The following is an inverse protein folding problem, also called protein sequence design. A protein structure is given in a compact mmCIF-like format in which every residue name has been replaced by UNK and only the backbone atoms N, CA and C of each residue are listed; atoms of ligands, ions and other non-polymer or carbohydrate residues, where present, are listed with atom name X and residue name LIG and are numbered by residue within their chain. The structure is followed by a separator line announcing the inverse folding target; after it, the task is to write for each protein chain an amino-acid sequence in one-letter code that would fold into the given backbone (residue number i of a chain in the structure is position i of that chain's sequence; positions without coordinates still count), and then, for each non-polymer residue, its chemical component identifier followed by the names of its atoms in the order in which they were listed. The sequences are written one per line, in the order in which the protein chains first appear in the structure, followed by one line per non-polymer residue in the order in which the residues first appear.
data_IF_709161652687
#
_entry.id   IF_709161652687
#
_cell.length_a   1.000
_cell.length_b   1.000
_cell.length_c   1.000
_cell.angle_alpha   90.00
_cell.angle_beta   90.00
_cell.angle_gamma   90.00
#
_symmetry.space_group_name_H-M   'P 1'
#
loop_
_entity.id
_entity.type
_entity.pdbx_description
1 polymer ?
#
# COMPACT_ATOMS: atom_id res chain seq x y z
N UNK A 1 -16.17 -24.48 26.29
CA UNK A 1 -15.56 -24.06 24.89
C UNK A 1 -16.51 -24.76 23.87
N UNK A 2 -17.10 -24.27 22.77
CA UNK A 2 -17.72 -24.62 22.01
C UNK A 2 -17.16 -25.34 20.94
N UNK A 3 -18.61 -26.58 20.28
CA UNK A 3 -17.79 -27.46 19.35
C UNK A 3 -16.80 -27.15 18.28
N UNK A 4 -17.42 -25.67 17.64
CA UNK A 4 -17.27 -24.70 16.78
C UNK A 4 -15.54 -24.50 17.16
N UNK A 5 -15.58 -24.01 18.15
CA UNK A 5 -13.72 -23.01 18.83
C UNK A 5 -12.93 -24.65 18.26
N UNK A 6 -13.14 -25.63 19.12
CA UNK A 6 -12.43 -26.86 19.06
C UNK A 6 -12.17 -27.17 17.89
N UNK A 7 -12.94 -27.32 17.11
CA UNK A 7 -12.61 -27.57 15.29
C UNK A 7 -11.66 -26.69 15.04
N UNK A 8 -12.15 -25.19 14.85
CA UNK A 8 -11.05 -24.24 14.89
C UNK A 8 -9.11 -24.45 15.00
N UNK A 9 -9.90 -24.81 16.64
CA UNK A 9 -7.90 -24.67 17.40
C UNK A 9 -7.11 -26.44 16.80
N UNK A 10 -8.19 -27.22 16.29
CA UNK A 10 -7.51 -28.42 15.57
C UNK A 10 -7.65 -27.77 13.92
N UNK A 11 -7.74 -27.12 13.09
CA UNK A 11 -7.60 -26.62 11.90
C UNK A 11 -6.48 -25.80 12.17
N UNK A 12 -6.28 -25.08 12.98
CA UNK A 12 -5.01 -24.09 13.41
C UNK A 12 -3.69 -24.82 13.48
N UNK A 13 -4.05 -25.55 14.48
CA UNK A 13 -2.89 -26.75 14.75
C UNK A 13 -2.28 -27.36 13.51
N UNK A 14 -3.69 -28.03 12.80
CA UNK A 14 -2.91 -29.00 11.67
C UNK A 14 -2.50 -28.21 10.15
N UNK A 15 -2.80 -27.00 10.58
CA UNK A 15 -2.35 -25.73 9.47
C UNK A 15 -0.63 -25.32 9.30
N UNK A 16 -0.43 -26.07 10.98
CA UNK A 16 1.18 -25.59 11.41
C UNK A 16 1.27 -23.74 11.62
N UNK A 17 0.79 -23.68 12.05
CA UNK A 17 0.01 -22.10 12.54
C UNK A 17 1.04 -21.84 13.36
N UNK A 18 0.77 -22.91 14.59
CA UNK A 18 1.93 -22.73 15.83
C UNK A 18 3.33 -23.19 15.44
N UNK A 19 3.77 -23.53 13.91
CA UNK A 19 5.17 -23.72 13.94
C UNK A 19 6.23 -22.61 13.69
N UNK A 20 7.65 -22.75 14.27
CA UNK A 20 8.35 -21.79 14.13
C UNK A 20 8.88 -21.34 12.36
N UNK A 21 8.50 -22.57 11.44
CA UNK A 21 8.77 -22.51 10.37
C UNK A 21 7.83 -21.82 9.62
N UNK A 22 6.81 -21.76 9.99
CA UNK A 22 5.55 -21.49 9.49
C UNK A 22 5.97 -20.01 9.68
N UNK A 23 5.93 -19.62 10.83
CA UNK A 23 7.08 -17.38 10.96
C UNK A 23 7.91 -17.52 10.12
N UNK A 24 8.79 -18.59 10.10
CA UNK A 24 9.97 -18.44 9.24
C UNK A 24 9.73 -17.76 8.21
N UNK A 25 9.11 -18.58 7.23
CA UNK A 25 8.26 -18.44 5.37
C UNK A 25 7.22 -17.14 5.86
N UNK A 26 6.61 -16.97 6.85
CA UNK A 26 6.36 -15.51 6.80
C UNK A 26 6.61 -14.39 6.87
N UNK A 27 8.09 -14.64 7.48
CA UNK A 27 9.24 -13.53 7.57
C UNK A 27 10.08 -13.18 6.31
N UNK A 28 10.41 -14.29 5.50
CA UNK A 28 10.70 -14.41 4.23
C UNK A 28 9.75 -13.66 3.03
N UNK A 29 8.56 -14.25 3.10
CA UNK A 29 7.93 -13.44 2.36
C UNK A 29 7.27 -12.06 2.81
N UNK A 30 7.26 -11.46 3.93
CA UNK A 30 7.26 -9.76 4.09
C UNK A 30 8.74 -9.36 3.37
N UNK A 31 9.87 -9.82 3.75
CA UNK A 31 11.15 -8.88 2.94
C UNK A 31 10.76 -9.30 1.72
N UNK A 32 10.15 -9.80 0.31
CA UNK A 32 10.41 -10.48 -0.56
C UNK A 32 9.74 -9.69 -1.06
N UNK A 33 8.43 -9.26 -0.65
CA UNK A 33 7.08 -8.10 -0.53
C UNK A 33 8.06 -6.50 -0.69
N UNK A 34 8.40 -6.35 0.70
CA UNK A 34 9.30 -5.00 0.61
C UNK A 34 10.51 -5.20 -0.65
N UNK A 35 10.82 -5.88 -0.93
CA UNK A 35 12.37 -5.87 -2.17
C UNK A 35 11.43 -5.57 -3.52
N UNK A 36 10.48 -6.15 -3.86
CA UNK A 36 9.89 -6.31 -5.07
C UNK A 36 9.10 -4.72 -4.92
N UNK A 37 8.32 -4.89 -3.37
CA UNK A 37 8.04 -2.67 -4.14
C UNK A 37 9.13 -2.05 -4.26
N UNK A 38 9.79 -2.21 -3.34
CA UNK A 38 11.06 -1.34 -3.68
C UNK A 38 11.90 -1.04 -5.26
N UNK A 39 11.94 -2.46 -5.94
CA UNK A 39 12.79 -2.24 -7.06
C UNK A 39 11.64 -2.25 -8.26
N UNK A 40 10.38 -2.58 -8.19
CA UNK A 40 9.44 -1.53 -9.01
C UNK A 40 8.88 -0.27 -8.71
N UNK A 41 9.33 1.02 -7.46
CA UNK A 41 9.05 2.12 -7.15
C UNK A 41 10.35 2.58 -7.69
N UNK A 42 11.61 1.93 -7.75
CA UNK A 42 12.67 2.54 -8.15
C UNK A 42 12.72 2.60 -9.77
N UNK A 43 12.63 1.51 -10.43
CA UNK A 43 12.47 1.90 -11.91
C UNK A 43 11.79 2.41 -12.63
N UNK A 44 10.16 3.07 -11.80
CA UNK A 44 8.95 3.64 -12.47
C UNK A 44 10.77 5.29 -12.18
N UNK A 45 10.63 5.51 -11.10
CA UNK A 45 11.56 6.69 -10.85
C UNK A 45 13.01 7.39 -12.17
N UNK A 46 13.64 5.53 -12.27
CA UNK A 46 14.51 5.67 -13.03
C UNK A 46 13.88 6.49 -14.19
N UNK A 47 12.78 5.90 -15.02
CA UNK A 47 11.97 6.51 -15.91
C UNK A 47 11.61 7.59 -15.70
N UNK A 48 11.87 8.51 -15.42
CA UNK A 48 11.64 9.94 -14.82
C UNK A 48 10.33 10.21 -14.61
N UNK A 49 9.56 9.28 -14.26
CA UNK A 49 8.14 8.93 -13.92
C UNK A 49 7.75 9.58 -12.44
N UNK A 50 6.22 10.28 -12.13
CA UNK A 50 5.92 10.86 -11.03
C UNK A 50 5.27 9.90 -10.40
N UNK A 51 5.33 9.43 -8.76
CA UNK A 51 4.68 8.88 -8.65
C UNK A 51 4.27 9.76 -7.27
N UNK A 52 2.86 9.23 -6.90
CA UNK A 52 2.13 9.71 -5.69
C UNK A 52 1.32 8.46 -4.87
N UNK A 53 1.00 8.83 -3.80
CA UNK A 53 0.32 7.80 -3.00
C UNK A 53 -1.14 7.79 -2.73
N UNK A 54 -2.43 7.07 -2.58
CA UNK A 54 -3.54 7.23 -2.56
C UNK A 54 -3.97 6.93 -1.87
N UNK A 55 -4.53 7.68 -0.85
CA UNK A 55 -5.31 7.13 0.45
C UNK A 55 -4.25 7.04 1.98
N UNK A 56 -4.63 7.57 2.94
CA UNK A 56 -4.00 7.47 4.39
C UNK A 56 -4.45 6.75 5.47
N UNK A 57 -4.44 5.54 5.33
CA UNK A 57 -4.74 4.55 5.99
C UNK A 57 -3.65 4.54 7.06
N UNK A 58 -3.59 3.90 8.54
CA UNK A 58 -2.66 3.46 9.37
C UNK A 58 -1.19 2.70 9.15
N UNK A 59 -2.35 1.33 7.89
CA UNK A 59 -1.63 0.30 7.53
C UNK A 59 -0.87 1.39 6.65
N UNK A 60 -1.12 1.90 5.60
CA UNK A 60 -0.08 2.54 5.05
C UNK A 60 0.86 3.26 5.16
N UNK A 61 0.92 3.80 6.58
CA UNK A 61 1.53 4.62 7.32
C UNK A 61 2.85 3.53 7.44
N UNK A 62 2.32 2.40 7.97
CA UNK A 62 3.23 1.09 8.49
C UNK A 62 4.00 0.38 7.24
N UNK A 63 3.50 0.34 6.38
CA UNK A 63 4.52 -0.09 4.69
C UNK A 63 5.28 1.25 4.34
N UNK A 64 4.97 2.32 4.41
CA UNK A 64 5.70 3.27 4.18
C UNK A 64 7.41 3.59 5.11
N UNK A 65 7.09 3.37 6.05
CA UNK A 65 8.00 3.13 7.47
C UNK A 65 9.20 1.80 7.08
N UNK A 66 8.17 0.85 7.14
CA UNK A 66 8.92 -0.34 6.89
C UNK A 66 9.67 -0.21 5.81
N UNK A 67 9.11 0.02 3.99
CA UNK A 67 9.81 0.22 2.94
C UNK A 67 10.92 1.28 3.01
N UNK A 68 10.73 2.21 4.25
CA UNK A 68 11.75 3.54 4.09
C UNK A 68 11.21 3.92 2.76
N UNK A 69 9.95 4.31 3.08
CA UNK A 69 9.27 5.16 1.63
C UNK A 69 8.96 6.63 1.52
N UNK A 70 10.19 7.73 0.98
CA UNK A 70 10.01 8.74 1.47
C UNK A 70 9.70 10.20 0.50
N UNK A 71 9.55 10.98 0.63
CA UNK A 71 8.93 12.24 -0.34
C UNK A 71 10.15 12.46 -1.56
N UNK A 72 11.43 11.18 -1.84
CA UNK A 72 12.00 11.03 -2.64
C UNK A 72 12.00 10.28 -3.42
N UNK A 73 10.57 9.30 -3.38
CA UNK A 73 9.92 8.47 -4.29
C UNK A 73 8.12 9.02 -4.50
N UNK A 74 7.68 9.17 -3.46
CA UNK A 74 6.21 9.79 -3.58
C UNK A 74 6.53 10.84 -3.08
N UNK A 75 5.84 12.02 -3.94
CA UNK A 75 5.46 13.26 -4.23
C UNK A 75 4.49 13.75 -3.08
N UNK A 76 3.53 12.85 -2.76
CA UNK A 76 2.90 13.35 -1.93
C UNK A 76 1.60 12.27 -1.70
N UNK A 77 0.50 12.46 -0.69
CA UNK A 77 -0.61 11.32 -0.51
C UNK A 77 -1.94 12.23 -0.72
N UNK A 78 -2.71 11.85 -1.34
CA UNK A 78 -3.47 12.11 -2.02
C UNK A 78 -4.67 11.64 -1.07
N UNK A 79 -5.84 12.20 -0.44
CA UNK A 79 -6.59 11.59 0.53
C UNK A 79 -7.69 12.53 0.59
N UNK A 80 -9.38 11.56 0.55
CA UNK A 80 -10.47 12.35 1.03
C UNK A 80 -10.56 13.31 2.73
N UNK A 81 -9.98 12.70 3.66
CA UNK A 81 -10.43 13.03 4.93
C UNK A 81 -9.82 14.55 5.24
N UNK A 82 -10.43 15.69 5.51
CA UNK A 82 -10.07 16.87 5.95
C UNK A 82 -9.85 16.78 6.58
N UNK A 83 -9.43 15.93 8.12
CA UNK A 83 -8.54 15.24 9.44
C UNK A 83 -7.38 15.28 8.74
N UNK A 84 -6.80 14.64 7.58
CA UNK A 84 -5.58 14.59 7.41
C UNK A 84 -4.81 15.39 6.49
N UNK A 85 -5.96 15.90 5.36
CA UNK A 85 -5.11 17.21 4.40
C UNK A 85 -4.37 18.67 5.16
N UNK A 86 -3.70 18.64 4.69
CA UNK A 86 -2.51 19.90 5.11
C UNK A 86 -1.79 19.47 6.33
N UNK A 87 -1.21 17.73 6.53
CA UNK A 87 -0.75 17.42 7.61
C UNK A 87 0.28 16.39 6.57
N UNK A 88 1.29 15.43 7.72
CA UNK A 88 2.28 14.70 6.91
C UNK A 88 2.06 13.26 7.18
N UNK A 89 2.17 12.37 6.40
CA UNK A 89 2.54 10.78 6.98
C UNK A 89 3.59 10.46 8.02
N UNK A 90 3.28 9.94 9.29
CA UNK A 90 4.04 9.59 10.31
C UNK A 90 5.46 8.83 10.38
N UNK A 91 6.25 9.40 10.30
CA UNK A 91 7.74 9.35 9.75
C UNK A 91 8.13 9.22 8.71
N UNK A 92 7.54 9.11 7.71
CA UNK A 92 8.07 9.41 6.39
C UNK A 92 7.98 10.93 5.89
N UNK A 93 7.31 11.88 6.31
CA UNK A 93 6.89 12.83 5.98
C UNK A 93 6.86 13.55 4.93
N UNK A 94 5.74 12.54 4.22
CA UNK A 94 5.07 12.58 2.64
C UNK A 94 3.86 13.91 3.02
N UNK A 95 3.57 14.67 2.49
CA UNK A 95 2.72 15.80 2.59
C UNK A 95 1.16 15.21 2.48
N UNK A 96 0.64 15.47 2.76
CA UNK A 96 -1.31 14.38 2.62
C UNK A 96 -2.10 15.90 2.18
N UNK A 97 -2.44 15.95 1.12
CA UNK A 97 -3.28 16.86 -0.02
C UNK A 97 -4.53 16.46 -0.37
N UNK A 98 -5.29 16.76 -0.87
CA UNK A 98 -6.56 17.03 -1.53
C UNK A 98 -6.55 16.06 -2.35
N UNK A 99 -7.58 14.85 -2.39
CA UNK A 99 -7.83 14.21 -3.68
C UNK A 99 -8.17 14.83 -5.00
N UNK A 100 -8.48 15.97 -5.04
CA UNK A 100 -8.25 16.62 -6.51
C UNK A 100 -6.99 17.27 -7.00
N UNK A 101 -6.32 17.17 -6.43
CA UNK A 101 -4.85 17.20 -6.86
C UNK A 101 -4.23 15.99 -7.92
N UNK A 102 -4.70 15.00 -7.54
CA UNK A 102 -4.40 14.16 -8.16
C UNK A 102 -4.99 14.36 -10.09
N UNK A 103 -6.27 14.77 -10.20
CA UNK A 103 -6.69 15.62 -11.59
C UNK A 103 -6.10 16.53 -11.85
N UNK A 104 -5.53 17.27 -11.53
CA UNK A 104 -5.23 18.73 -11.46
C UNK A 104 -3.26 18.10 -11.80
N UNK A 105 -2.57 17.80 -11.39
CA UNK A 105 -1.10 16.88 -11.50
C UNK A 105 -1.58 15.98 -12.58
N UNK A 106 -1.96 14.80 -12.83
CA UNK A 106 -2.19 13.44 -13.47
C UNK A 106 -0.73 13.09 -13.31
N UNK A 107 -0.47 12.53 -12.27
CA UNK A 107 0.88 11.89 -12.20
C UNK A 107 0.70 10.48 -12.66
N UNK A 108 1.73 9.65 -13.28
CA UNK A 108 2.33 8.46 -13.84
C UNK A 108 1.26 7.28 -13.73
N UNK A 109 1.82 7.01 -11.60
CA UNK A 109 1.29 6.38 -10.65
C UNK A 109 1.27 6.45 -9.42
N UNK A 110 -0.30 5.48 -9.08
CA UNK A 110 -0.61 5.93 -7.96
C UNK A 110 -0.42 4.84 -7.08
N UNK A 111 -0.03 4.92 -5.74
CA UNK A 111 0.69 3.66 -4.87
C UNK A 111 -0.46 3.43 -4.22
N UNK A 112 -0.98 2.26 -3.95
CA UNK A 112 -2.26 2.29 -3.54
C UNK A 112 -2.23 1.77 -1.70
N UNK A 113 -2.45 3.07 -1.33
CA UNK A 113 -2.06 2.76 0.14
C UNK A 113 -3.50 2.40 0.89
N UNK A 114 -4.76 2.22 0.02
CA UNK A 114 -5.49 1.30 0.68
C UNK A 114 -6.41 0.30 -0.11
N UNK A 115 -5.37 -0.71 -0.09
CA UNK A 115 -4.96 -1.49 -1.40
C UNK A 115 -5.91 -2.60 -1.36
N UNK A 116 -6.60 -2.93 -0.15
CA UNK A 116 -7.51 -3.65 0.07
C UNK A 116 -9.26 -3.64 -0.28
N UNK A 117 -9.01 -2.17 -0.49
CA UNK A 117 -10.13 -1.89 -1.19
C UNK A 117 -9.90 -1.00 -2.93
N UNK A 118 -8.99 -1.74 -3.34
CA UNK A 118 -8.68 -1.54 -4.79
C UNK A 118 -9.41 -1.19 -5.86
N UNK A 119 -10.05 -2.46 -6.14
CA UNK A 119 -11.80 -2.99 -6.72
C UNK A 119 -12.69 -2.02 -6.94
N UNK A 120 -12.65 -1.27 -5.54
CA UNK A 120 -13.18 0.19 -5.33
C UNK A 120 -13.15 1.24 -6.08
N UNK A 121 -11.95 1.60 -5.50
CA UNK A 121 -10.99 3.07 -5.51
C UNK A 121 -10.49 3.14 -7.42
N UNK A 122 -10.05 2.35 -7.82
CA UNK A 122 -9.30 2.48 -9.01
C UNK A 122 -10.88 2.66 -9.94
N UNK A 123 -11.42 1.77 -10.33
CA UNK A 123 -13.05 2.73 -10.89
C UNK A 123 -13.32 4.15 -10.65
N UNK A 124 -13.09 4.57 -9.73
CA UNK A 124 -13.57 5.86 -9.04
C UNK A 124 -13.15 6.91 -9.59
N UNK A 125 -11.77 6.45 -9.44
CA UNK A 125 -10.35 7.07 -10.08
C UNK A 125 -10.58 7.73 -11.40
N UNK A 126 -10.70 6.35 -11.64
CA UNK A 126 -10.49 6.47 -13.23
C UNK A 126 -11.90 7.19 -13.81
N UNK A 127 -12.80 7.06 -13.37
CA UNK A 127 -14.63 7.50 -13.72
C UNK A 127 -14.51 9.18 -13.67
N UNK A 128 -13.65 9.52 -12.57
CA UNK A 128 -13.17 11.44 -12.08
C UNK A 128 -12.43 11.47 -13.12
N UNK A 129 -11.32 11.21 -14.22
CA UNK A 129 -10.19 11.44 -15.01
C UNK A 129 -8.70 10.95 -14.50
N UNK A 130 -8.69 10.20 -13.65
CA UNK A 130 -7.54 10.05 -13.75
C UNK A 130 -6.98 9.03 -14.76
N UNK A 131 -6.19 9.20 -15.56
CA UNK A 131 -5.65 8.71 -16.49
C UNK A 131 -4.25 7.74 -15.92
N UNK A 132 -3.76 7.95 -15.01
CA UNK A 132 -2.24 7.46 -14.42
C UNK A 132 -2.50 5.63 -14.34
N UNK A 133 -1.44 5.07 -14.05
CA UNK A 133 -1.77 3.70 -13.53
C UNK A 133 -1.74 3.35 -12.16
N UNK A 134 -2.02 2.27 -11.34
CA UNK A 134 -2.25 2.13 -10.53
C UNK A 134 -1.23 0.95 -9.97
N UNK A 135 -0.51 1.14 -8.34
CA UNK A 135 0.29 0.49 -8.18
C UNK A 135 -0.79 -0.36 -7.07
N UNK A 136 -0.33 -1.58 -6.88
CA UNK A 136 -1.00 -2.49 -5.86
C UNK A 136 0.71 -3.13 -5.18
N UNK A 137 0.54 -2.51 -3.68
CA UNK A 137 1.92 -3.07 -3.39
C UNK A 137 1.91 -4.08 -2.51
N UNK A 138 1.12 -5.06 -2.18
CA UNK A 138 0.87 -6.68 -1.70
C UNK A 138 -0.19 -7.33 -1.82
N UNK A 139 -0.11 -8.91 -2.05
CA UNK A 139 1.41 -8.98 -1.57
C UNK A 139 2.17 -9.56 -2.34
N UNK A 140 2.14 -8.78 -3.55
CA UNK A 140 3.31 -8.65 -4.17
C UNK A 140 3.27 -7.67 -5.11
N UNK A 141 4.03 -6.79 -5.10
CA UNK A 141 4.13 -5.24 -5.72
C UNK A 141 3.72 -5.47 -7.22
N UNK A 142 2.62 -4.95 -8.26
CA UNK A 142 2.16 -4.80 -9.49
C UNK A 142 1.53 -3.67 -9.59
N UNK A 143 1.60 -3.21 -11.04
CA UNK A 143 0.91 -2.14 -11.90
C UNK A 143 -0.52 -2.75 -12.68
N UNK A 144 -1.46 -2.10 -11.92
CA UNK A 144 -2.50 -2.04 -12.67
C UNK A 144 -3.50 -1.26 -13.44
#
# INVERSE_FOLDING_TARGET
TSARVKELLLLEQNSGLYSKETYDKFKERVRESKFKLLELLRSIKREGKRIIAIGAPAKGSTLLNYCSIGPDMIDYVAERSTFKIGRYTPGTHIPIVDEARIFEDQPDYGLLLSWNIADIIIPKLKEKGFNGKFIIPVPTAHVV
#
